data_IF_444927792895
#
_entry.id   IF_444927792895
#
_cell.length_a   1.000
_cell.length_b   1.000
_cell.length_c   1.000
_cell.angle_alpha   90.00
_cell.angle_beta   90.00
_cell.angle_gamma   90.00
#
_symmetry.space_group_name_H-M   'P 1'
#
loop_
_entity.id
_entity.type
_entity.pdbx_description
1 polymer ?
2 non-polymer ?
3 non-polymer ?
4 water ?
#
# COMPACT_ATOMS: atom_id res chain seq x y z
N UNK A 1 -2.30 15.82 -16.06
CA UNK A 1 -1.48 14.58 -16.18
C UNK A 1 -2.37 13.36 -16.43
N UNK A 2 -1.76 12.28 -16.92
CA UNK A 2 -2.51 11.07 -17.25
C UNK A 2 -3.23 10.38 -16.09
N UNK A 3 -4.42 9.90 -16.41
CA UNK A 3 -5.32 9.24 -15.47
C UNK A 3 -5.20 7.72 -15.55
N UNK A 4 -5.02 7.10 -14.39
CA UNK A 4 -4.90 5.65 -14.33
C UNK A 4 -5.91 4.99 -13.42
N UNK A 5 -6.84 4.22 -13.98
CA UNK A 5 -7.84 3.54 -13.16
C UNK A 5 -7.08 2.72 -12.09
N UNK A 6 -7.50 2.85 -10.83
CA UNK A 6 -6.81 2.17 -9.74
C UNK A 6 -7.08 0.70 -9.57
N UNK A 7 -8.33 0.30 -9.77
CA UNK A 7 -8.71 -1.09 -9.59
C UNK A 7 -7.85 -2.06 -10.39
N UNK A 8 -7.66 -1.80 -11.70
CA UNK A 8 -6.84 -2.72 -12.49
C UNK A 8 -5.38 -2.81 -12.05
N UNK A 9 -4.82 -1.69 -11.59
CA UNK A 9 -3.43 -1.69 -11.13
C UNK A 9 -3.30 -2.50 -9.87
N UNK A 10 -4.28 -2.36 -8.97
CA UNK A 10 -4.21 -3.11 -7.74
C UNK A 10 -4.43 -4.61 -8.01
N UNK A 11 -5.22 -4.90 -9.04
CA UNK A 11 -5.50 -6.27 -9.44
C UNK A 11 -4.19 -6.91 -9.93
N UNK A 12 -3.41 -6.15 -10.70
CA UNK A 12 -2.12 -6.63 -11.22
C UNK A 12 -1.18 -6.90 -10.04
N UNK A 13 -1.19 -6.01 -9.05
CA UNK A 13 -0.33 -6.19 -7.90
C UNK A 13 -0.72 -7.38 -7.06
N UNK A 14 -2.02 -7.52 -6.81
CA UNK A 14 -2.54 -8.63 -6.02
C UNK A 14 -2.18 -9.94 -6.71
N UNK A 15 -2.50 -10.04 -8.00
CA UNK A 15 -2.19 -11.25 -8.74
C UNK A 15 -0.73 -11.68 -8.55
N UNK A 16 0.19 -10.72 -8.67
CA UNK A 16 1.62 -11.01 -8.52
C UNK A 16 1.94 -11.45 -7.08
N UNK A 17 1.31 -10.79 -6.11
CA UNK A 17 1.53 -11.12 -4.70
C UNK A 17 0.93 -12.46 -4.31
N UNK A 18 -0.23 -12.79 -4.88
CA UNK A 18 -0.89 -14.05 -4.58
C UNK A 18 0.04 -15.21 -4.93
N UNK A 19 0.89 -15.00 -5.93
CA UNK A 19 1.85 -16.02 -6.35
C UNK A 19 2.97 -16.13 -5.34
N UNK A 20 3.66 -15.02 -5.10
CA UNK A 20 4.76 -14.98 -4.15
C UNK A 20 4.37 -15.59 -2.81
N UNK A 21 3.13 -15.35 -2.38
CA UNK A 21 2.66 -15.86 -1.10
C UNK A 21 1.59 -16.93 -1.21
N UNK A 22 1.54 -17.62 -2.34
CA UNK A 22 0.53 -18.66 -2.54
C UNK A 22 0.55 -19.70 -1.44
N UNK A 23 1.74 -20.03 -0.95
CA UNK A 23 1.86 -21.02 0.10
C UNK A 23 1.25 -20.55 1.42
N UNK A 24 1.27 -19.24 1.65
CA UNK A 24 0.71 -18.70 2.88
C UNK A 24 -0.82 -18.65 2.88
N UNK A 25 -1.40 -18.56 1.69
CA UNK A 25 -2.85 -18.52 1.58
C UNK A 25 -3.48 -17.26 2.12
N UNK A 26 -2.85 -16.13 1.82
CA UNK A 26 -3.37 -14.85 2.28
C UNK A 26 -4.64 -14.54 1.53
N UNK A 27 -5.66 -14.06 2.24
CA UNK A 27 -6.90 -13.68 1.57
C UNK A 27 -6.88 -12.15 1.47
N UNK A 28 -6.79 -11.65 0.23
CA UNK A 28 -6.77 -10.20 -0.06
C UNK A 28 -8.13 -9.80 -0.62
N UNK A 29 -8.83 -8.91 0.08
CA UNK A 29 -10.14 -8.43 -0.35
C UNK A 29 -9.97 -6.99 -0.82
N UNK A 30 -10.67 -6.62 -1.89
CA UNK A 30 -10.57 -5.27 -2.44
C UNK A 30 -11.90 -4.57 -2.57
N UNK A 31 -11.97 -3.35 -2.06
CA UNK A 31 -13.18 -2.53 -2.18
C UNK A 31 -12.76 -1.22 -2.84
N UNK A 32 -12.68 -1.27 -4.17
CA UNK A 32 -12.22 -0.13 -4.98
C UNK A 32 -13.30 0.17 -6.02
N UNK A 33 -13.96 1.30 -5.88
CA UNK A 33 -15.01 1.64 -6.84
C UNK A 33 -14.35 1.83 -8.21
N UNK A 34 -15.05 1.44 -9.28
CA UNK A 34 -14.52 1.55 -10.64
C UNK A 34 -14.06 2.92 -11.11
N UNK A 35 -14.63 3.99 -10.55
CA UNK A 35 -14.26 5.34 -10.98
C UNK A 35 -13.01 5.90 -10.31
N UNK A 36 -12.48 5.16 -9.34
CA UNK A 36 -11.26 5.60 -8.64
C UNK A 36 -10.06 5.62 -9.60
N UNK A 37 -9.36 6.75 -9.65
CA UNK A 37 -8.21 6.87 -10.53
C UNK A 37 -7.05 7.57 -9.85
N UNK A 38 -5.87 7.39 -10.41
CA UNK A 38 -4.67 8.03 -9.88
C UNK A 38 -4.14 8.90 -11.01
N UNK A 39 -3.85 10.15 -10.69
CA UNK A 39 -3.31 11.10 -11.64
C UNK A 39 -1.82 11.20 -11.34
N UNK A 40 -1.00 10.84 -12.32
CA UNK A 40 0.43 10.89 -12.09
C UNK A 40 1.15 9.78 -12.82
N UNK A 41 2.39 9.51 -12.44
CA UNK A 41 3.18 8.43 -13.07
C UNK A 41 2.75 7.10 -12.48
N UNK A 42 2.26 6.22 -13.35
CA UNK A 42 1.79 4.90 -12.94
C UNK A 42 2.80 4.15 -12.08
N UNK A 43 4.08 4.17 -12.47
CA UNK A 43 5.09 3.46 -11.71
C UNK A 43 5.26 3.97 -10.30
N UNK A 44 4.98 5.25 -10.08
CA UNK A 44 5.09 5.81 -8.73
C UNK A 44 4.03 5.17 -7.84
N UNK A 45 2.79 5.14 -8.34
CA UNK A 45 1.68 4.55 -7.61
C UNK A 45 1.97 3.08 -7.30
N UNK A 46 2.44 2.34 -8.30
CA UNK A 46 2.74 0.94 -8.10
C UNK A 46 3.92 0.66 -7.17
N UNK A 47 4.97 1.49 -7.20
CA UNK A 47 6.08 1.26 -6.29
C UNK A 47 5.59 1.47 -4.85
N UNK A 48 4.81 2.52 -4.62
CA UNK A 48 4.32 2.75 -3.26
C UNK A 48 3.40 1.63 -2.82
N UNK A 49 2.39 1.35 -3.62
CA UNK A 49 1.42 0.31 -3.24
C UNK A 49 2.00 -1.07 -3.21
N UNK A 50 2.97 -1.34 -4.09
CA UNK A 50 3.56 -2.66 -4.08
C UNK A 50 4.28 -2.88 -2.76
N UNK A 51 4.94 -1.85 -2.24
CA UNK A 51 5.67 -2.04 -0.98
C UNK A 51 4.73 -2.23 0.20
N UNK A 52 3.65 -1.47 0.20
CA UNK A 52 2.70 -1.56 1.31
C UNK A 52 1.93 -2.86 1.28
N UNK A 53 1.53 -3.30 0.09
CA UNK A 53 0.77 -4.55 -0.06
C UNK A 53 1.67 -5.76 0.23
N UNK A 54 2.93 -5.71 -0.20
CA UNK A 54 3.81 -6.83 0.09
C UNK A 54 3.98 -6.97 1.60
N UNK A 55 4.14 -5.85 2.30
CA UNK A 55 4.27 -5.89 3.76
C UNK A 55 3.02 -6.52 4.39
N UNK A 56 1.84 -6.09 3.95
CA UNK A 56 0.61 -6.65 4.51
C UNK A 56 0.56 -8.16 4.30
N UNK A 57 0.94 -8.64 3.11
CA UNK A 57 0.92 -10.09 2.87
C UNK A 57 1.96 -10.79 3.74
N UNK A 58 3.12 -10.16 3.86
CA UNK A 58 4.21 -10.72 4.65
C UNK A 58 3.91 -10.84 6.14
N UNK A 59 3.37 -9.77 6.72
CA UNK A 59 3.12 -9.74 8.15
C UNK A 59 1.74 -10.16 8.64
N UNK A 60 0.78 -10.33 7.74
CA UNK A 60 -0.54 -10.71 8.21
C UNK A 60 -0.57 -12.13 8.75
N UNK A 61 -1.68 -12.49 9.39
CA UNK A 61 -1.84 -13.86 9.83
C UNK A 61 -2.56 -14.50 8.64
N UNK A 62 -3.64 -13.87 8.16
CA UNK A 62 -4.38 -14.42 7.04
C UNK A 62 -5.10 -13.39 6.16
N UNK A 63 -5.67 -12.37 6.78
CA UNK A 63 -6.45 -11.38 6.04
C UNK A 63 -5.81 -10.04 5.79
N UNK A 64 -6.02 -9.55 4.57
CA UNK A 64 -5.54 -8.23 4.14
C UNK A 64 -6.74 -7.58 3.46
N UNK A 65 -7.05 -6.33 3.83
CA UNK A 65 -8.17 -5.60 3.23
C UNK A 65 -7.67 -4.31 2.60
N UNK A 66 -8.08 -4.04 1.37
CA UNK A 66 -7.65 -2.82 0.69
C UNK A 66 -8.89 -2.03 0.33
N UNK A 67 -8.91 -0.75 0.67
CA UNK A 67 -10.05 0.09 0.32
C UNK A 67 -9.54 1.41 -0.24
N UNK A 68 -10.42 2.15 -0.90
CA UNK A 68 -9.97 3.40 -1.47
C UNK A 68 -11.10 4.40 -1.56
N UNK A 69 -10.71 5.66 -1.55
CA UNK A 69 -11.68 6.73 -1.75
C UNK A 69 -10.94 7.88 -2.38
N UNK A 70 -11.66 8.77 -3.04
CA UNK A 70 -10.96 9.92 -3.64
C UNK A 70 -11.81 11.16 -3.50
N UNK A 71 -11.12 12.28 -3.40
CA UNK A 71 -11.78 13.56 -3.27
C UNK A 71 -11.36 14.35 -4.49
N UNK A 72 -11.59 15.66 -4.46
CA UNK A 72 -11.23 16.47 -5.59
C UNK A 72 -9.72 16.51 -5.86
N UNK A 73 -8.91 16.58 -4.81
CA UNK A 73 -7.47 16.68 -5.00
C UNK A 73 -6.63 15.56 -4.40
N UNK A 74 -7.29 14.64 -3.70
CA UNK A 74 -6.55 13.55 -3.07
C UNK A 74 -7.12 12.17 -3.35
N UNK A 75 -6.22 11.19 -3.29
CA UNK A 75 -6.57 9.78 -3.45
C UNK A 75 -6.07 9.12 -2.17
N UNK A 76 -6.94 8.33 -1.54
CA UNK A 76 -6.64 7.63 -0.29
C UNK A 76 -6.75 6.11 -0.47
N UNK A 77 -5.66 5.37 -0.24
CA UNK A 77 -5.71 3.92 -0.33
C UNK A 77 -5.36 3.40 1.06
N UNK A 78 -6.24 2.58 1.63
CA UNK A 78 -6.02 2.05 2.98
C UNK A 78 -5.78 0.56 2.90
N UNK A 79 -4.69 0.10 3.51
CA UNK A 79 -4.34 -1.32 3.52
C UNK A 79 -4.29 -1.79 4.97
N UNK A 80 -5.16 -2.73 5.31
CA UNK A 80 -5.22 -3.25 6.67
C UNK A 80 -4.91 -4.73 6.71
N UNK A 81 -4.32 -5.18 7.81
CA UNK A 81 -4.02 -6.59 7.95
C UNK A 81 -4.29 -7.01 9.39
N UNK A 82 -4.25 -8.32 9.59
CA UNK A 82 -4.52 -8.88 10.90
C UNK A 82 -3.28 -9.41 11.61
N UNK A 83 -2.12 -8.87 11.23
CA UNK A 83 -0.86 -9.27 11.85
C UNK A 83 -0.58 -8.57 13.18
N UNK A 84 0.67 -8.62 13.68
CA UNK A 84 1.05 -7.99 14.95
C UNK A 84 0.99 -6.49 14.96
N UNK A 85 0.93 -5.90 13.77
CA UNK A 85 0.89 -4.47 13.65
C UNK A 85 2.25 -3.85 13.84
N UNK A 86 2.26 -2.53 13.90
CA UNK A 86 3.46 -1.75 14.09
C UNK A 86 3.34 -1.05 15.44
N UNK A 87 4.22 -1.41 16.39
CA UNK A 87 4.19 -0.80 17.72
C UNK A 87 4.11 0.70 17.63
N UNK A 88 3.33 1.28 18.53
CA UNK A 88 3.14 2.71 18.58
C UNK A 88 4.48 3.43 18.50
N UNK A 89 5.45 2.94 19.27
CA UNK A 89 6.76 3.57 19.32
C UNK A 89 7.60 3.47 18.05
N UNK A 90 7.12 2.71 17.06
CA UNK A 90 7.85 2.52 15.80
C UNK A 90 7.19 3.10 14.55
N UNK A 91 5.97 3.59 14.69
CA UNK A 91 5.23 4.14 13.55
C UNK A 91 5.87 5.36 12.90
N UNK A 92 6.93 5.86 13.53
CA UNK A 92 7.67 6.99 13.01
C UNK A 92 8.96 6.57 12.31
N UNK A 93 9.78 5.83 13.04
CA UNK A 93 11.06 5.40 12.54
C UNK A 93 11.03 4.46 11.34
N UNK A 94 9.89 3.81 11.09
CA UNK A 94 9.83 2.91 9.94
C UNK A 94 9.90 3.69 8.63
N UNK A 95 9.71 5.00 8.70
CA UNK A 95 9.77 5.83 7.50
C UNK A 95 11.13 6.47 7.29
N UNK A 96 12.08 6.15 8.16
CA UNK A 96 13.43 6.68 8.01
C UNK A 96 14.30 5.62 7.36
N UNK A 97 15.33 6.06 6.64
CA UNK A 97 16.25 5.14 5.96
C UNK A 97 16.93 4.22 6.98
N UNK A 98 16.89 2.92 6.70
CA UNK A 98 17.50 1.96 7.59
C UNK A 98 18.59 1.18 6.89
N UNK A 99 19.06 0.11 7.52
CA UNK A 99 20.11 -0.73 6.95
C UNK A 99 19.48 -1.82 6.08
N UNK A 100 19.12 -1.47 4.85
CA UNK A 100 18.49 -2.43 3.95
C UNK A 100 19.54 -3.10 3.05
N UNK A 101 20.54 -3.73 3.67
CA UNK A 101 21.59 -4.42 2.93
C UNK A 101 21.03 -5.72 2.34
N UNK A 102 21.17 -5.89 1.03
CA UNK A 102 20.68 -7.08 0.31
C UNK A 102 19.48 -7.80 0.94
N UNK A 103 18.33 -7.15 0.93
CA UNK A 103 17.12 -7.78 1.45
C UNK A 103 16.29 -8.04 0.20
N UNK A 104 16.97 -7.95 -0.94
CA UNK A 104 16.33 -8.14 -2.23
C UNK A 104 15.83 -9.53 -2.59
N UNK A 105 14.80 -9.97 -1.88
CA UNK A 105 14.18 -11.24 -2.23
C UNK A 105 13.41 -10.72 -3.45
N UNK A 106 13.17 -11.56 -4.47
CA UNK A 106 12.46 -11.19 -5.70
C UNK A 106 11.12 -10.44 -5.60
N UNK A 107 10.55 -10.35 -4.40
CA UNK A 107 9.28 -9.66 -4.26
C UNK A 107 9.40 -8.40 -3.43
N UNK A 108 10.62 -8.10 -3.00
CA UNK A 108 10.89 -6.94 -2.17
C UNK A 108 10.61 -5.63 -2.91
N UNK A 109 10.15 -4.63 -2.17
CA UNK A 109 9.84 -3.34 -2.76
C UNK A 109 10.86 -2.27 -2.41
N UNK A 110 10.49 -1.01 -2.66
CA UNK A 110 11.39 0.11 -2.42
C UNK A 110 11.59 0.51 -0.97
N UNK A 111 10.79 -0.07 -0.08
CA UNK A 111 10.88 0.27 1.33
C UNK A 111 9.94 1.42 1.66
N UNK A 112 9.55 1.53 2.92
CA UNK A 112 8.63 2.60 3.31
C UNK A 112 9.22 4.01 3.30
N UNK A 113 10.52 4.14 3.55
CA UNK A 113 11.14 5.47 3.50
C UNK A 113 11.01 6.04 2.10
N UNK A 114 11.38 5.23 1.10
CA UNK A 114 11.27 5.67 -0.29
C UNK A 114 9.80 5.81 -0.72
N UNK A 115 8.93 4.92 -0.24
CA UNK A 115 7.52 5.01 -0.60
C UNK A 115 6.92 6.32 -0.10
N UNK A 116 7.27 6.72 1.12
CA UNK A 116 6.76 7.98 1.66
C UNK A 116 7.29 9.15 0.87
N UNK A 117 8.57 9.09 0.50
CA UNK A 117 9.15 10.15 -0.30
C UNK A 117 8.40 10.27 -1.64
N UNK A 118 7.99 9.14 -2.22
CA UNK A 118 7.26 9.23 -3.48
C UNK A 118 5.91 9.91 -3.25
N UNK A 119 5.19 9.54 -2.19
CA UNK A 119 3.92 10.21 -1.94
C UNK A 119 4.08 11.71 -1.68
N UNK A 120 5.22 12.10 -1.12
CA UNK A 120 5.46 13.50 -0.84
C UNK A 120 5.66 14.28 -2.14
N UNK A 121 6.09 13.60 -3.21
CA UNK A 121 6.24 14.26 -4.50
C UNK A 121 4.86 14.71 -4.96
N UNK A 122 3.83 13.98 -4.52
CA UNK A 122 2.46 14.29 -4.87
C UNK A 122 1.76 15.05 -3.74
N UNK A 123 2.55 15.69 -2.87
CA UNK A 123 2.00 16.44 -1.75
C UNK A 123 1.13 15.54 -0.89
N UNK A 124 1.57 14.28 -0.76
CA UNK A 124 0.85 13.32 0.05
C UNK A 124 1.68 12.80 1.21
N UNK A 125 1.30 11.64 1.74
CA UNK A 125 2.02 11.04 2.84
C UNK A 125 1.56 9.61 3.06
N UNK A 126 2.15 8.94 4.04
CA UNK A 126 1.71 7.58 4.38
C UNK A 126 1.55 7.65 5.89
N UNK A 127 0.41 7.22 6.39
CA UNK A 127 0.15 7.26 7.83
C UNK A 127 0.07 5.83 8.35
N UNK A 128 0.89 5.53 9.36
CA UNK A 128 0.92 4.21 9.95
C UNK A 128 -0.02 4.21 11.17
N UNK A 129 -0.93 3.25 11.20
CA UNK A 129 -1.88 3.15 12.29
C UNK A 129 -2.20 1.71 12.60
N UNK A 130 -3.36 1.50 13.20
CA UNK A 130 -3.77 0.15 13.58
C UNK A 130 -5.12 -0.17 12.97
N UNK A 131 -5.27 -1.38 12.44
CA UNK A 131 -6.53 -1.77 11.83
C UNK A 131 -7.50 -2.28 12.88
N UNK A 132 -8.73 -2.51 12.46
CA UNK A 132 -9.76 -3.02 13.34
C UNK A 132 -9.34 -4.42 13.74
N UNK A 133 -8.67 -5.10 12.81
CA UNK A 133 -8.16 -6.46 13.00
C UNK A 133 -7.02 -6.46 14.04
N UNK A 134 -6.51 -5.27 14.37
CA UNK A 134 -5.44 -5.17 15.35
C UNK A 134 -4.05 -5.14 14.75
N UNK A 135 -3.97 -5.43 13.45
CA UNK A 135 -2.68 -5.41 12.78
C UNK A 135 -2.43 -4.01 12.26
N UNK A 136 -1.66 -3.89 11.20
CA UNK A 136 -1.38 -2.57 10.68
C UNK A 136 -2.44 -1.98 9.77
N UNK A 137 -2.54 -0.66 9.82
CA UNK A 137 -3.43 0.10 8.95
C UNK A 137 -2.47 1.09 8.33
N UNK A 138 -2.29 1.01 7.02
CA UNK A 138 -1.43 1.96 6.37
C UNK A 138 -2.29 2.77 5.44
N UNK A 139 -2.33 4.08 5.64
CA UNK A 139 -3.12 4.91 4.76
C UNK A 139 -2.18 5.69 3.88
N UNK A 140 -2.29 5.42 2.58
CA UNK A 140 -1.46 6.06 1.57
C UNK A 140 -2.27 7.16 0.94
N UNK A 141 -1.72 8.38 0.96
CA UNK A 141 -2.42 9.51 0.40
C UNK A 141 -1.60 10.18 -0.68
N UNK A 142 -2.22 10.34 -1.85
CA UNK A 142 -1.59 11.07 -2.95
C UNK A 142 -2.38 12.35 -3.18
N UNK A 143 -1.67 13.47 -3.23
CA UNK A 143 -2.34 14.72 -3.53
C UNK A 143 -2.12 15.04 -5.00
N UNK A 144 -2.30 16.32 -5.34
CA UNK A 144 -2.13 16.79 -6.72
C UNK A 144 -2.99 16.00 -7.72
N UNK A 145 -4.19 15.62 -7.30
CA UNK A 145 -5.08 14.85 -8.16
C UNK A 145 -5.99 15.73 -9.02
N UNK A 146 -5.86 17.05 -8.87
CA UNK A 146 -6.63 17.95 -9.73
C UNK A 146 -5.66 18.90 -10.40
X LIG B 1 9.34 -3.55 1.70
X LIG C 1 10.16 -5.82 4.58
X LIG C 1 9.48 -5.54 6.05
X LIG C 1 9.20 -5.05 3.71
X LIG C 1 10.39 -7.35 3.93
X LIG C 1 11.74 -3.53 4.15
X LIG C 1 13.05 -2.93 4.58
X LIG C 1 11.52 -3.20 2.73
X LIG C 1 11.60 -5.06 4.45
X LIG C 1 9.77 -1.48 4.92
X LIG C 1 10.50 -0.20 4.67
X LIG C 1 8.80 -1.94 3.88
X LIG C 1 10.71 -2.77 5.09
X LIG C 1 9.05 -1.37 6.29
X LIG C 1 9.96 -1.37 7.46
X LIG C 1 9.47 -2.12 8.65
X LIG C 1 8.17 -1.72 9.11
X LIG C 1 9.38 -3.58 8.41
X LIG C 1 10.67 -4.26 8.47
X LIG C 1 8.30 -4.03 9.46
X LIG C 1 9.11 -4.23 10.62
X LIG C 1 7.43 -2.83 9.61
X LIG C 1 6.17 -3.02 8.89
X LIG C 1 5.76 -2.47 7.69
X LIG C 1 4.51 -2.90 7.37
X LIG C 1 4.16 -3.71 8.35
X LIG C 1 2.95 -4.42 8.50
X LIG C 1 2.02 -4.32 7.58
X LIG C 1 2.78 -5.22 9.63
X LIG C 1 3.83 -5.28 10.57
X LIG C 1 4.96 -4.57 10.37
X LIG C 1 5.18 -3.78 9.29
#
# INVERSE_FOLDING_TARGET
>A
RELHPVAPLLDNLTSALNKVYQRKGVNISLDISPEISFVGEQNDFVEVMGNVLDNACKYCLEFVEISARQTDEHLYIVVEDDGPGIPLSKREVIFDRGQRVDTLRPGQGVGLAVAREITEQYEGKIVAGESMLGGARMEVIFGRQHSAPKDE
>B hetero
1 MG MG
>C hetero
1 ANP PG O1G O2G O3G PB O1B O2B N3B PA O1A O2A O3A O5' C5' C4' O4' C3' O3' C2' O2' C1' N9 C8 N7 C5 C6 N6 N1 C2 N3 C4
#
